data_IF_561774641756
#
_entry.id   IF_561774641756
#
_cell.length_a   1.000
_cell.length_b   1.000
_cell.length_c   1.000
_cell.angle_alpha   90.00
_cell.angle_beta   90.00
_cell.angle_gamma   90.00
#
_symmetry.space_group_name_H-M   'P 1'
#
loop_
_entity.id
_entity.type
_entity.pdbx_description
1 polymer ?
#
# COMPACT_ATOMS: atom_id res chain seq x y z
N UNK A 1 -6.55 14.11 -18.34
CA UNK A 1 -6.03 12.42 -19.11
C UNK A 1 -6.50 11.88 -17.91
N UNK A 2 -7.82 11.71 -18.96
CA UNK A 2 -8.76 9.65 -17.94
C UNK A 2 -7.51 8.74 -17.98
N UNK A 3 -6.82 8.29 -16.83
CA UNK A 3 -6.78 6.88 -16.68
C UNK A 3 -7.38 5.84 -17.32
N UNK A 4 -7.74 5.01 -18.64
CA UNK A 4 -8.34 3.93 -18.69
C UNK A 4 -7.73 2.72 -17.66
N UNK A 5 -8.63 1.69 -18.07
CA UNK A 5 -8.11 0.33 -17.61
C UNK A 5 -6.96 0.03 -18.23
N UNK A 6 -6.92 -0.32 -19.58
CA UNK A 6 -5.79 -1.11 -19.86
C UNK A 6 -4.54 0.11 -19.58
N UNK A 7 -4.65 1.18 -20.06
CA UNK A 7 -3.31 1.67 -19.07
C UNK A 7 -2.65 1.59 -18.05
N UNK A 8 -3.84 1.49 -16.94
CA UNK A 8 -3.57 1.28 -15.63
C UNK A 8 -3.04 -0.34 -15.53
N UNK A 9 -3.53 -1.29 -16.14
CA UNK A 9 -3.10 -2.77 -16.29
C UNK A 9 -1.19 -2.69 -16.73
N UNK A 10 -1.53 -2.14 -17.83
CA UNK A 10 0.23 -1.63 -18.47
C UNK A 10 0.92 -1.15 -17.54
N UNK A 11 0.83 0.29 -16.68
CA UNK A 11 1.39 0.68 -15.89
C UNK A 11 1.74 -0.17 -14.48
N UNK A 12 0.94 -1.28 -14.10
CA UNK A 12 0.79 -1.84 -12.92
C UNK A 12 2.04 -3.61 -13.43
N UNK A 13 1.45 -4.17 -14.81
CA UNK A 13 2.50 -4.69 -14.87
C UNK A 13 4.43 -4.16 -15.00
N UNK A 14 4.39 -2.68 -15.57
CA UNK A 14 6.06 -2.22 -15.79
C UNK A 14 5.87 -2.13 -14.28
N UNK A 15 5.03 -1.86 -12.98
CA UNK A 15 5.49 -1.78 -11.60
C UNK A 15 6.31 -3.15 -11.09
N UNK A 16 5.47 -4.03 -11.17
CA UNK A 16 5.53 -5.63 -11.18
C UNK A 16 7.17 -5.81 -11.54
N UNK A 17 7.46 -5.64 -12.61
CA UNK A 17 8.46 -6.33 -13.55
C UNK A 17 9.69 -5.24 -13.14
N UNK A 18 9.73 -3.82 -12.80
CA UNK A 18 10.73 -3.05 -12.06
C UNK A 18 11.05 -3.87 -10.59
N UNK A 19 9.95 -4.07 -10.07
CA UNK A 19 10.06 -4.93 -8.50
C UNK A 19 10.90 -5.92 -8.16
N UNK A 20 10.22 -6.94 -9.39
CA UNK A 20 10.77 -8.38 -9.74
C UNK A 20 12.36 -8.31 -10.01
N UNK A 21 12.73 -7.06 -10.79
CA UNK A 21 13.92 -7.35 -11.43
C UNK A 21 15.01 -6.01 -10.27
N UNK A 22 14.73 -5.49 -9.75
CA UNK A 22 15.29 -4.87 -8.60
C UNK A 22 15.42 -4.95 -7.78
N UNK A 23 14.66 -5.97 -6.76
CA UNK A 23 14.74 -6.69 -5.36
C UNK A 23 14.94 -7.67 -5.24
N UNK A 24 14.37 -9.04 -6.37
CA UNK A 24 14.59 -10.19 -6.25
C UNK A 24 15.16 -11.12 -7.16
N UNK A 25 15.53 -10.39 -8.27
CA UNK A 25 16.16 -11.17 -9.24
C UNK A 25 17.71 -11.04 -8.63
N UNK A 26 18.28 -10.24 -8.34
CA UNK A 26 20.07 -9.51 -7.75
C UNK A 26 20.52 -10.39 -6.79
N UNK A 27 20.24 -11.28 -6.11
CA UNK A 27 20.65 -11.98 -5.57
C UNK A 27 21.12 -13.38 -5.69
N UNK A 28 20.21 -13.76 -6.89
CA UNK A 28 20.61 -15.20 -8.13
C UNK A 28 21.01 -14.73 -9.12
N UNK A 29 21.52 -13.54 -8.96
CA UNK A 29 22.31 -13.18 -11.05
C UNK A 29 23.60 -12.79 -10.01
N UNK A 30 24.04 -13.47 -9.00
CA UNK A 30 25.60 -13.62 -8.36
C UNK A 30 25.84 -11.91 -8.10
N UNK A 31 24.77 -10.93 -7.49
CA UNK A 31 24.96 -10.42 -6.81
C UNK A 31 24.79 -10.20 -5.25
N UNK A 32 25.12 -11.53 -4.73
CA UNK A 32 25.08 -11.89 -3.50
C UNK A 32 26.49 -11.99 -2.80
N UNK A 33 26.53 -11.47 -1.27
CA UNK A 33 27.84 -11.91 -0.10
C UNK A 33 27.20 -12.94 0.44
N UNK A 34 28.06 -13.11 1.32
CA UNK A 34 28.04 -14.26 2.59
C UNK A 34 26.92 -13.61 3.30
N UNK A 35 25.81 -14.60 4.11
CA UNK A 35 24.88 -13.96 4.76
C UNK A 35 23.26 -15.03 4.55
N UNK A 36 22.90 -14.90 5.41
CA UNK A 36 21.30 -15.41 6.01
C UNK A 36 20.37 -13.99 5.05
N UNK A 37 19.44 -14.28 4.65
CA UNK A 37 18.35 -13.35 4.36
C UNK A 37 17.34 -13.04 5.41
N UNK A 38 18.30 -12.93 6.90
CA UNK A 38 17.59 -13.17 8.27
C UNK A 38 17.84 -11.22 8.53
N UNK A 39 17.15 -9.98 7.86
CA UNK A 39 17.36 -8.93 8.64
C UNK A 39 18.58 -8.83 8.10
N UNK A 40 19.65 -9.12 7.54
CA UNK A 40 21.00 -8.43 7.23
C UNK A 40 20.88 -7.71 5.67
N UNK A 41 20.06 -7.23 5.18
CA UNK A 41 20.38 -6.49 3.63
C UNK A 41 21.58 -6.11 3.17
N UNK A 42 22.40 -5.78 3.83
CA UNK A 42 23.79 -5.29 4.09
C UNK A 42 24.79 -6.30 3.45
N UNK A 43 24.52 -7.28 3.91
CA UNK A 43 25.37 -8.73 4.17
C UNK A 43 24.91 -9.04 2.91
N UNK A 44 23.67 -9.15 1.95
CA UNK A 44 23.12 -9.87 1.40
C UNK A 44 23.09 -9.25 -0.34
N UNK A 45 23.28 -7.87 -0.59
CA UNK A 45 23.27 -7.26 -1.45
C UNK A 45 24.84 -6.55 -1.90
N UNK A 46 25.08 -6.45 -3.29
CA UNK A 46 26.45 -5.77 -3.69
C UNK A 46 26.64 -4.17 -2.82
N UNK A 47 27.15 -4.01 -2.49
CA UNK A 47 27.64 -2.21 -2.61
C UNK A 47 27.26 -1.17 -3.75
N UNK A 48 27.06 -1.76 -4.99
CA UNK A 48 26.78 -1.13 -6.00
C UNK A 48 25.16 -1.08 -6.39
N UNK A 49 24.53 -2.26 -5.56
CA UNK A 49 23.06 -2.23 -5.68
C UNK A 49 22.51 -1.83 -4.58
N UNK A 50 23.09 -1.76 -3.05
CA UNK A 50 22.59 -1.11 -1.95
C UNK A 50 22.47 0.44 -2.28
N UNK A 51 23.45 0.85 -2.97
CA UNK A 51 22.97 2.44 -2.87
C UNK A 51 22.20 2.58 -4.43
N UNK A 52 21.97 1.89 -5.42
CA UNK A 52 21.04 1.84 -6.47
C UNK A 52 19.40 2.15 -5.54
N UNK A 53 19.37 0.64 -4.50
CA UNK A 53 17.87 0.55 -3.74
C UNK A 53 18.01 2.04 -2.97
N UNK A 54 18.74 2.64 -2.28
CA UNK A 54 18.99 3.83 -1.67
C UNK A 54 18.28 4.96 -2.59
N UNK A 55 18.98 4.86 -3.91
CA UNK A 55 19.04 6.35 -4.45
C UNK A 55 17.16 5.84 -5.26
N UNK A 56 17.42 5.14 -6.12
CA UNK A 56 15.92 5.00 -7.08
C UNK A 56 15.01 4.45 -6.22
N UNK A 57 14.90 3.56 -5.37
CA UNK A 57 13.82 2.67 -4.22
C UNK A 57 13.23 3.43 -3.35
N UNK A 58 14.39 4.11 -2.71
CA UNK A 58 14.20 5.11 -1.05
C UNK A 58 14.03 6.44 -1.25
N UNK A 59 15.14 6.95 -1.54
CA UNK A 59 14.76 8.83 -2.29
C UNK A 59 14.64 9.47 -3.41
N UNK A 60 14.25 8.53 -4.36
CA UNK A 60 13.56 9.13 -5.75
C UNK A 60 12.38 9.07 -5.80
N UNK A 61 11.32 7.97 -4.83
CA UNK A 61 10.20 8.04 -4.82
C UNK A 61 9.06 9.24 -3.90
N UNK A 62 10.71 9.33 -2.08
CA UNK A 62 10.50 10.21 -1.44
C UNK A 62 10.25 10.98 -1.75
N UNK A 63 11.39 12.22 -3.19
CA UNK A 63 11.27 13.16 -3.37
C UNK A 63 10.00 13.68 -4.51
N UNK A 64 9.84 12.54 -5.28
CA UNK A 64 8.71 12.45 -6.35
C UNK A 64 7.37 12.71 -5.90
N UNK A 65 7.37 12.51 -4.53
CA UNK A 65 6.15 12.37 -3.59
C UNK A 65 5.84 13.76 -3.48
N UNK A 66 7.23 13.62 -2.31
CA UNK A 66 6.73 15.80 -1.37
C UNK A 66 7.19 16.70 -2.77
N UNK A 67 7.20 16.14 -3.82
CA UNK A 67 7.14 17.52 -5.43
C UNK A 67 5.85 17.48 -5.41
N UNK A 68 5.08 16.23 -6.20
CA UNK A 68 3.70 16.18 -6.51
C UNK A 68 2.75 16.58 -5.58
N UNK A 69 3.03 16.59 -3.86
CA UNK A 69 2.18 16.76 -2.81
C UNK A 69 2.11 18.39 -2.44
N UNK A 70 3.77 18.98 -3.29
CA UNK A 70 3.89 20.43 -2.99
C UNK A 70 3.19 21.39 -3.92
N UNK A 71 3.27 20.66 -5.60
CA UNK A 71 2.45 21.04 -6.36
C UNK A 71 1.05 20.89 -6.40
N UNK A 72 0.06 19.72 -5.77
CA UNK A 72 -1.16 19.14 -5.02
C UNK A 72 -1.48 20.42 -4.57
N UNK A 73 -0.80 20.83 -3.51
CA UNK A 73 -1.33 22.17 -2.16
C UNK A 73 -1.47 23.21 -3.00
N UNK A 74 -0.08 23.31 -3.89
CA UNK A 74 -0.19 25.11 -4.64
C UNK A 74 -1.42 25.32 -5.36
N UNK A 75 -1.23 24.03 -6.04
CA UNK A 75 -3.00 24.23 -7.12
C UNK A 75 -4.31 24.15 -6.09
N UNK A 76 -4.39 23.50 -5.10
CA UNK A 76 -5.28 23.77 -4.50
C UNK A 76 -5.60 25.04 -3.86
N UNK A 77 -4.25 25.67 -2.82
CA UNK A 77 -4.32 27.38 -3.18
C UNK A 77 -4.64 28.24 -3.91
N UNK A 78 -4.29 28.43 -5.14
CA UNK A 78 -4.60 28.35 -6.49
C UNK A 78 -6.07 28.90 -7.02
N UNK A 79 -6.74 27.23 -6.64
CA UNK A 79 -7.86 26.78 -6.90
C UNK A 79 -9.23 27.17 -5.92
N UNK A 80 -8.77 27.79 -5.03
CA UNK A 80 -9.62 28.32 -3.80
C UNK A 80 -9.81 29.78 -4.03
N UNK A 81 -8.34 30.40 -4.77
CA UNK A 81 -8.72 31.83 -4.86
C UNK A 81 -9.50 32.06 -6.42
N UNK A 82 -9.06 31.71 -7.12
CA UNK A 82 -10.06 31.47 -8.77
C UNK A 82 -11.56 30.79 -8.59
N UNK A 83 -11.59 29.72 -7.16
CA UNK A 83 -13.26 29.85 -6.81
C UNK A 83 -13.96 30.63 -6.33
N UNK A 84 -13.32 32.01 -5.57
CA UNK A 84 -14.12 33.54 -5.42
C UNK A 84 -15.28 33.81 -6.32
N UNK A 85 -14.62 32.91 -7.24
CA UNK A 85 -15.10 34.15 -9.11
C UNK A 85 -16.24 33.13 -9.86
N UNK A 86 -16.88 31.97 -9.45
CA UNK A 86 -17.43 31.14 -10.39
C UNK A 86 -18.82 30.92 -9.87
N UNK A 87 -19.85 30.99 -10.56
CA UNK A 87 -21.36 30.82 -10.40
C UNK A 87 -22.01 29.48 -10.04
N UNK A 88 -21.42 28.64 -9.19
CA UNK A 88 -22.04 28.00 -8.36
C UNK A 88 -22.58 28.09 -7.08
N UNK A 89 -23.52 27.54 -6.39
CA UNK A 89 -23.95 27.75 -5.19
C UNK A 89 -22.79 27.63 -4.02
N UNK A 90 -22.52 28.49 -3.89
CA UNK A 90 -21.72 28.57 -2.67
C UNK A 90 -21.13 27.11 -1.63
N UNK A 91 -22.41 26.90 -1.34
CA UNK A 91 -22.78 25.43 -0.12
C UNK A 91 -21.84 24.52 -1.17
N UNK A 92 -22.57 23.50 -2.59
CA UNK A 92 -22.15 22.98 -3.16
C UNK A 92 -20.97 22.65 -3.37
N UNK A 93 -20.05 24.29 -3.95
CA UNK A 93 -18.61 24.11 -4.15
C UNK A 93 -17.78 24.19 -3.08
N UNK A 94 -18.27 24.52 -1.36
CA UNK A 94 -17.41 24.59 -0.79
C UNK A 94 -17.03 22.84 -0.11
N UNK A 95 -18.75 22.20 -0.56
CA UNK A 95 -18.51 20.97 0.29
C UNK A 95 -17.80 20.18 -0.81
N UNK A 96 -17.59 19.98 -2.07
CA UNK A 96 -17.21 19.49 -3.21
C UNK A 96 -15.21 19.92 -2.58
N UNK A 97 -15.02 21.01 -2.26
CA UNK A 97 -13.31 21.26 -2.16
C UNK A 97 -12.90 21.28 -0.72
N UNK A 98 -14.11 20.41 0.50
CA UNK A 98 -13.64 20.07 1.35
C UNK A 98 -13.44 18.27 1.61
N UNK A 99 -14.00 18.05 0.41
CA UNK A 99 -13.65 16.43 -0.33
C UNK A 99 -12.39 16.22 -0.66
N UNK A 100 -12.27 17.18 -1.61
CA UNK A 100 -10.76 17.02 -2.45
C UNK A 100 -9.95 16.89 -1.14
N UNK A 101 -10.19 18.00 -0.76
CA UNK A 101 -8.61 18.61 0.79
C UNK A 101 -8.87 17.56 1.30
N UNK A 102 -9.66 16.64 1.94
CA UNK A 102 -9.74 15.74 2.66
C UNK A 102 -9.23 14.08 2.46
N UNK A 103 -9.53 14.30 0.48
CA UNK A 103 -8.52 12.70 0.21
C UNK A 103 -6.84 13.53 0.06
N UNK A 104 -6.78 14.40 -0.48
CA UNK A 104 -5.50 14.62 -0.49
C UNK A 104 -4.48 14.94 0.77
N UNK A 105 -5.50 15.38 2.03
CA UNK A 105 -5.12 15.17 2.90
C UNK A 105 -4.63 13.45 4.04
N UNK A 106 -5.47 13.16 3.26
CA UNK A 106 -5.48 11.51 3.70
C UNK A 106 -3.99 11.52 2.64
N UNK A 107 -4.07 10.94 1.52
CA UNK A 107 -3.11 10.81 0.73
C UNK A 107 -1.56 11.36 1.57
N UNK A 108 -1.86 12.20 1.60
CA UNK A 108 -0.19 13.01 2.49
C UNK A 108 0.23 12.38 3.44
N UNK A 109 -1.03 11.66 4.53
CA UNK A 109 -0.87 11.09 5.96
C UNK A 109 0.16 9.68 5.62
N UNK A 110 -0.90 9.19 4.70
CA UNK A 110 -0.13 7.46 3.79
C UNK A 110 1.15 8.03 3.92
N UNK A 111 1.51 8.65 2.89
CA UNK A 111 3.03 8.91 2.04
C UNK A 111 3.83 9.41 3.40
N UNK A 112 3.56 10.76 4.00
CA UNK A 112 4.53 10.56 5.51
C UNK A 112 4.61 9.62 6.40
N UNK A 113 3.77 8.62 6.59
CA UNK A 113 3.48 7.47 7.01
C UNK A 113 4.88 6.51 6.74
N UNK A 114 4.55 6.54 5.22
CA UNK A 114 5.74 5.37 4.43
C UNK A 114 7.03 5.74 4.95
N UNK A 115 7.35 7.43 4.24
CA UNK A 115 8.44 7.61 4.47
C UNK A 115 9.29 7.66 5.67
N UNK A 116 8.24 7.80 6.96
CA UNK A 116 8.81 7.63 8.54
C UNK A 116 9.20 6.06 8.68
N UNK A 117 8.49 5.30 7.44
CA UNK A 117 8.28 3.64 8.39
C UNK A 117 10.01 2.86 7.39
N UNK A 118 9.88 4.01 5.96
CA UNK A 118 11.00 3.11 5.11
C UNK A 118 12.46 3.88 5.56
N UNK A 119 12.53 4.75 5.86
CA UNK A 119 13.40 5.99 5.58
C UNK A 119 14.69 5.32 7.16
N UNK A 120 14.34 5.13 8.62
CA UNK A 120 15.06 4.65 8.90
C UNK A 120 15.37 3.10 8.89
N UNK A 121 14.87 2.30 8.06
CA UNK A 121 15.80 1.06 7.56
C UNK A 121 16.60 1.22 6.79
N UNK A 122 16.02 2.26 5.79
CA UNK A 122 17.48 2.51 4.66
C UNK A 122 18.10 3.26 5.10
N UNK A 123 18.67 4.12 5.87
CA UNK A 123 19.50 4.70 6.58
C UNK A 123 20.10 3.64 7.28
N UNK A 124 19.85 3.07 8.38
CA UNK A 124 20.62 1.58 8.92
C UNK A 124 21.32 0.60 8.31
N UNK A 125 20.26 0.19 6.88
CA UNK A 125 21.61 -0.58 6.14
C UNK A 125 22.22 0.04 5.29
N UNK A 126 22.27 1.60 5.13
CA UNK A 126 23.62 2.28 4.60
C UNK A 126 24.68 2.45 5.97
N UNK A 127 24.53 2.77 6.51
CA UNK A 127 25.32 2.93 7.93
C UNK A 127 25.63 1.40 8.13
N UNK A 128 25.23 0.24 8.38
CA UNK A 128 25.65 -0.95 8.61
C UNK A 128 26.97 -1.19 7.69
N UNK A 129 26.98 -0.83 6.09
CA UNK A 129 27.23 -0.48 4.99
C UNK A 129 28.71 -0.08 5.37
N UNK A 130 28.41 1.32 5.46
CA UNK A 130 29.80 2.53 5.66
C UNK A 130 30.61 2.12 6.59
N UNK A 131 30.11 2.05 7.70
CA UNK A 131 30.98 1.92 9.05
C UNK A 131 30.91 0.51 9.64
N UNK A 132 31.46 -0.53 9.16
CA UNK A 132 31.27 -1.98 9.69
C UNK A 132 31.99 -2.24 11.23
N UNK A 133 32.44 -1.43 11.67
CA UNK A 133 32.40 -1.13 13.64
C UNK A 133 31.63 -0.97 13.98
N UNK A 134 30.54 -0.30 13.93
CA UNK A 134 29.21 0.40 14.48
C UNK A 134 28.06 -0.20 13.89
N UNK A 135 28.04 -1.59 13.95
CA UNK A 135 27.12 -2.32 13.47
C UNK A 135 25.43 -2.24 14.27
N UNK A 136 24.47 -1.81 14.01
CA UNK A 136 23.25 -2.08 14.82
C UNK A 136 23.10 -3.84 15.45
N UNK A 137 22.63 -3.74 16.69
CA UNK A 137 22.51 -5.41 16.70
C UNK A 137 21.19 -5.77 16.39
N UNK A 138 20.64 -6.99 16.07
CA UNK A 138 20.11 -8.21 15.70
C UNK A 138 18.88 -7.42 15.93
N UNK A 139 18.32 -7.26 17.15
CA UNK A 139 17.28 -6.34 17.76
C UNK A 139 16.57 -5.20 16.96
N UNK A 140 17.85 -4.29 16.81
CA UNK A 140 17.23 -2.98 16.37
C UNK A 140 16.95 -3.37 14.51
N UNK A 141 17.91 -3.66 13.81
CA UNK A 141 17.81 -4.31 12.21
C UNK A 141 16.05 -4.92 12.48
N UNK A 142 15.66 -5.68 12.99
CA UNK A 142 14.46 -6.74 13.47
C UNK A 142 13.48 -5.82 13.63
N UNK A 143 13.73 -5.02 14.92
CA UNK A 143 12.35 -4.00 15.01
C UNK A 143 12.02 -2.80 13.86
N UNK A 144 13.41 -2.47 13.23
CA UNK A 144 13.04 -1.77 11.86
C UNK A 144 12.44 -2.28 11.04
N UNK A 145 12.30 -3.57 10.47
CA UNK A 145 12.03 -4.19 9.31
C UNK A 145 10.81 -4.32 9.77
N UNK A 146 10.49 -4.77 10.89
CA UNK A 146 8.81 -4.77 11.63
C UNK A 146 8.35 -3.68 11.02
N UNK A 147 8.67 -2.99 11.32
CA UNK A 147 8.15 -1.46 11.72
C UNK A 147 8.09 -0.59 10.18
N UNK A 148 8.79 -1.34 9.15
CA UNK A 148 8.78 -1.09 8.06
C UNK A 148 7.69 -2.12 7.28
N UNK A 149 7.36 -3.39 7.61
CA UNK A 149 5.99 -4.24 7.08
C UNK A 149 5.03 -4.31 7.65
N UNK A 150 4.84 -3.02 8.86
CA UNK A 150 3.36 -2.55 9.24
C UNK A 150 2.88 -1.76 8.72
N UNK A 151 3.97 -1.11 7.80
CA UNK A 151 3.39 -0.08 6.58
C UNK A 151 2.14 -0.68 5.87
N UNK A 152 2.18 -2.34 5.55
CA UNK A 152 1.56 -2.62 4.47
C UNK A 152 -0.17 -2.66 5.34
N UNK A 153 -0.02 -3.27 6.95
CA UNK A 153 -1.24 -3.09 7.17
C UNK A 153 -1.80 -1.99 7.65
N UNK A 154 -1.13 -0.88 7.87
CA UNK A 154 -1.59 0.42 7.60
C UNK A 154 -2.02 1.14 6.74
N UNK A 155 -2.10 0.54 5.15
CA UNK A 155 -2.41 1.08 4.20
C UNK A 155 -4.09 0.43 4.23
N UNK A 156 -4.72 -0.51 4.37
CA UNK A 156 -6.19 -0.57 4.00
C UNK A 156 -6.52 0.09 5.68
N UNK A 157 -6.19 0.00 6.56
CA UNK A 157 -6.89 1.01 7.20
C UNK A 157 -7.08 2.08 7.18
N UNK A 158 -6.14 2.87 6.94
CA UNK A 158 -6.36 4.20 6.11
C UNK A 158 -7.21 4.05 5.07
N UNK A 159 -7.21 3.65 4.14
CA UNK A 159 -8.80 3.61 3.18
C UNK A 159 -9.93 3.48 3.71
N UNK A 160 -10.02 2.37 4.81
CA UNK A 160 -11.31 1.84 5.23
C UNK A 160 -11.66 3.40 6.42
N UNK A 161 -10.57 4.00 7.05
CA UNK A 161 -10.92 5.27 7.73
C UNK A 161 -11.54 6.47 6.83
N UNK A 162 -10.61 6.88 5.58
CA UNK A 162 -10.37 7.67 4.67
C UNK A 162 -11.76 7.87 3.60
N UNK A 163 -11.83 7.03 3.05
CA UNK A 163 -12.73 6.31 1.67
C UNK A 163 -13.59 5.65 2.24
N UNK A 164 -14.76 7.04 1.71
CA UNK A 164 -16.50 6.26 1.76
C UNK A 164 -16.61 5.02 0.86
N UNK A 165 -16.08 5.45 -0.33
CA UNK A 165 -16.22 4.61 -1.67
C UNK A 165 -15.51 3.36 -1.19
N UNK A 166 -14.15 2.79 0.02
CA UNK A 166 -14.00 1.73 0.54
C UNK A 166 -14.70 1.44 1.32
N UNK A 167 -14.91 2.25 2.74
CA UNK A 167 -16.14 1.72 3.43
C UNK A 167 -17.48 0.96 2.54
N UNK A 168 -18.09 2.04 2.06
CA UNK A 168 -19.14 1.27 1.55
C UNK A 168 -19.34 -0.02 0.62
N UNK A 169 -17.80 0.24 0.16
CA UNK A 169 -18.06 -1.58 -0.71
C UNK A 169 -17.73 -2.45 0.19
N UNK A 170 -16.55 -2.32 1.44
CA UNK A 170 -16.10 -3.30 2.41
C UNK A 170 -17.25 -3.98 2.47
N UNK A 171 -18.21 -3.06 3.78
CA UNK A 171 -19.39 -3.22 4.01
C UNK A 171 -20.70 -4.29 2.93
N UNK A 172 -20.44 -4.11 1.94
CA UNK A 172 -21.38 -4.54 1.32
C UNK A 172 -20.85 -6.04 0.90
N UNK A 173 -19.73 -5.87 0.74
CA UNK A 173 -18.72 -7.70 0.73
C UNK A 173 -19.48 -8.16 2.06
N UNK A 174 -19.00 -7.47 3.14
CA UNK A 174 -18.97 -8.41 4.18
C UNK A 174 -20.91 -8.65 5.23
N UNK A 175 -21.86 -7.60 4.35
CA UNK A 175 -23.27 -8.30 4.32
C UNK A 175 -23.16 -9.77 3.74
N UNK A 176 -22.76 -9.67 2.26
CA UNK A 176 -23.46 -10.50 1.44
C UNK A 176 -22.48 -11.85 2.16
N UNK A 177 -21.54 -11.95 2.24
CA UNK A 177 -20.84 -12.87 2.84
C UNK A 177 -21.82 -13.50 3.73
N UNK A 178 -22.12 -12.69 5.25
CA UNK A 178 -22.90 -13.22 6.19
C UNK A 178 -23.86 -13.57 5.80
N UNK A 179 -24.83 -12.82 4.66
CA UNK A 179 -26.15 -13.00 4.23
C UNK A 179 -25.76 -14.97 3.54
N UNK A 180 -24.97 -14.89 3.00
CA UNK A 180 -24.88 -16.51 2.44
C UNK A 180 -24.50 -17.37 3.60
N UNK A 181 -23.48 -17.06 4.42
CA UNK A 181 -23.29 -17.87 5.65
C UNK A 181 -24.70 -18.60 6.08
N UNK A 182 -25.46 -17.21 6.59
CA UNK A 182 -26.63 -17.43 7.16
C UNK A 182 -27.85 -18.34 6.22
N UNK A 183 -27.64 -17.91 4.86
CA UNK A 183 -28.47 -18.70 3.74
C UNK A 183 -28.02 -20.50 3.87
N UNK A 184 -26.55 -20.40 4.14
CA UNK A 184 -26.43 -22.17 4.45
C UNK A 184 -26.39 -22.60 4.97
N UNK A 185 -26.24 -21.93 6.26
CA UNK A 185 -26.65 -22.99 7.53
C UNK A 185 -28.34 -23.13 7.55
N UNK A 186 -29.04 -22.17 7.21
CA UNK A 186 -30.87 -22.54 6.91
C UNK A 186 -30.64 -23.41 6.32
N UNK A 187 -30.18 -23.78 5.04
CA UNK A 187 -30.41 -24.77 3.99
C UNK A 187 -29.90 -25.98 4.65
N UNK A 188 -28.53 -26.21 5.51
CA UNK A 188 -27.70 -27.39 5.94
C UNK A 188 -28.85 -27.62 7.40
N UNK A 189 -29.81 -26.53 7.75
CA UNK A 189 -30.96 -26.76 9.04
C UNK A 189 -32.23 -27.59 8.31
N UNK A 190 -32.09 -27.15 7.38
CA UNK A 190 -33.67 -27.59 6.66
C UNK A 190 -33.34 -28.81 6.09
N UNK A 191 -32.34 -29.74 5.70
CA UNK A 191 -31.91 -30.95 5.15
C UNK A 191 -31.29 -31.65 6.11
N UNK A 192 -31.03 -31.29 7.34
CA UNK A 192 -31.29 -32.39 8.32
C UNK A 192 -32.32 -32.35 9.38
N UNK A 193 -33.31 -31.48 9.40
CA UNK A 193 -34.66 -31.97 9.86
C UNK A 193 -35.60 -32.46 8.47
N UNK A 194 -35.29 -32.57 7.19
CA UNK A 194 -35.95 -33.46 6.47
C UNK A 194 -35.15 -33.97 5.49
N UNK A 195 -34.52 -35.52 5.80
CA UNK A 195 -33.77 -36.35 5.28
C UNK A 195 -34.56 -37.19 4.25
N UNK A 196 -34.41 -36.77 2.84
CA UNK A 196 -34.73 -36.69 1.61
C UNK A 196 -34.76 -38.68 1.91
N UNK A 197 -36.29 -38.89 2.24
CA UNK A 197 -36.48 -40.26 2.10
C UNK A 197 -36.89 -40.62 0.56
N UNK A 198 -35.93 -40.54 -0.36
CA UNK A 198 -35.94 -41.44 -1.54
C UNK A 198 -34.84 -42.31 -1.77
N UNK A 199 -35.02 -43.35 -1.72
CA UNK A 199 -34.94 -44.89 -1.72
C UNK A 199 -35.55 -45.50 -1.98
N UNK A 200 -36.24 -45.84 -3.09
CA UNK A 200 -36.79 -46.95 -3.25
C UNK A 200 -36.80 -47.66 -4.77
N UNK A 201 -35.52 -48.01 -4.91
CA UNK A 201 -35.50 -48.88 -6.17
C UNK A 201 -36.18 -50.65 -6.17
N UNK A 202 -37.32 -50.64 -6.25
CA UNK A 202 -37.81 -51.68 -6.98
C UNK A 202 -39.28 -51.77 -8.37
N UNK A 203 -39.13 -52.75 -9.32
CA UNK A 203 -38.42 -53.93 -9.60
C UNK A 203 -37.22 -53.57 -11.17
#
# INVERSE_FOLDING_TARGET
MLITERKALVVIAIIWLYGFSSVVLPPFVGLRNEGVFCFDFARVFNIYHIHYMFVFNGLGPFLTLLVIYFYMFKLVREKKRTSAEYTIAPKVKQSIWRKELKTLSTLAVIVGFTGCAWLPSITLVLLDLHFPTIQASLTIRTVLSWFTYLNSVVNPILYALRSEQFREASKELFYKDLALVVHRLSDSRSSRVYPSSSGTTVP
#
